data_IF_839846965372
#
_entry.id   IF_839846965372
#
_cell.length_a   1.000
_cell.length_b   1.000
_cell.length_c   1.000
_cell.angle_alpha   90.00
_cell.angle_beta   90.00
_cell.angle_gamma   90.00
#
_symmetry.space_group_name_H-M   'P 1'
#
loop_
_entity.id
_entity.type
_entity.pdbx_description
1 polymer ?
#
# COMPACT_ATOMS: atom_id res chain seq x y z
N UNK A 1 -7.44 12.03 25.39
CA UNK A 1 -7.23 11.32 23.98
C UNK A 1 -6.53 10.40 23.60
N UNK A 2 -6.66 9.18 24.54
CA UNK A 2 -6.23 7.83 24.16
C UNK A 2 -6.44 6.82 23.52
N UNK A 3 -7.47 7.03 22.71
CA UNK A 3 -8.40 5.92 21.87
C UNK A 3 -8.27 6.13 20.37
N UNK A 4 -7.10 6.99 19.42
CA UNK A 4 -7.00 7.18 18.24
C UNK A 4 -6.60 5.76 17.60
N UNK A 5 -6.23 4.55 18.65
CA UNK A 5 -6.10 3.36 17.85
C UNK A 5 -7.00 1.83 18.07
N UNK A 6 -8.45 2.47 17.98
CA UNK A 6 -9.19 1.46 17.91
C UNK A 6 -10.24 1.24 16.90
N UNK A 7 -9.97 2.27 16.04
CA UNK A 7 -10.94 1.85 14.58
C UNK A 7 -10.52 1.56 13.80
N UNK A 8 -10.04 0.15 13.70
CA UNK A 8 -9.41 -0.96 12.45
C UNK A 8 -10.06 -2.35 12.70
N UNK A 9 -11.57 -1.64 13.10
CA UNK A 9 -12.29 -3.03 13.04
C UNK A 9 -13.46 -2.91 11.96
N UNK A 10 -13.36 -2.33 10.64
CA UNK A 10 -14.29 -2.37 9.15
C UNK A 10 -13.68 -2.70 8.45
N UNK A 11 -13.06 -3.51 7.75
CA UNK A 11 -12.72 -3.89 6.29
C UNK A 11 -11.62 -4.56 6.04
N UNK A 12 -12.13 -6.00 6.28
CA UNK A 12 -11.41 -6.90 4.90
C UNK A 12 -11.89 -8.50 5.77
N UNK A 13 -13.02 -8.90 5.94
CA UNK A 13 -13.98 -10.48 6.10
C UNK A 13 -14.39 -10.84 4.26
N UNK A 14 -13.03 -11.79 3.84
CA UNK A 14 -13.20 -12.86 2.88
C UNK A 14 -12.13 -13.42 3.06
N UNK A 15 -11.61 -14.42 3.20
CA UNK A 15 -11.59 -15.98 3.06
C UNK A 15 -10.82 -16.45 1.63
N UNK A 16 -9.78 -16.96 2.10
CA UNK A 16 -9.00 -18.10 1.16
C UNK A 16 -8.22 -19.09 2.02
N UNK A 17 -9.57 -20.38 2.07
CA UNK A 17 -8.98 -21.81 2.56
C UNK A 17 -7.57 -22.22 1.83
N UNK A 18 -6.70 -22.57 1.90
CA UNK A 18 -5.34 -23.21 1.60
C UNK A 18 -5.32 -24.54 2.65
N UNK A 19 -5.61 -25.84 2.37
CA UNK A 19 -5.19 -26.32 3.33
C UNK A 19 -3.37 -26.65 3.28
N UNK A 20 -3.08 -26.81 4.29
CA UNK A 20 -1.57 -27.55 4.56
C UNK A 20 -0.99 -28.94 4.44
N UNK A 21 -1.00 -29.23 3.51
CA UNK A 21 -0.15 -30.51 3.02
C UNK A 21 1.53 -30.56 3.38
N UNK A 22 1.83 -31.03 4.62
CA UNK A 22 3.10 -31.62 5.33
C UNK A 22 4.12 -32.62 4.47
N UNK A 23 4.35 -32.54 3.78
CA UNK A 23 5.89 -33.35 3.33
C UNK A 23 6.35 -33.69 4.17
N UNK A 24 6.69 -34.80 4.22
CA UNK A 24 7.48 -35.73 5.58
C UNK A 24 9.36 -36.19 5.26
N UNK A 25 9.50 -35.12 5.57
CA UNK A 25 11.19 -35.14 4.71
C UNK A 25 11.88 -35.86 6.12
N UNK A 26 12.01 -37.21 5.26
CA UNK A 26 13.07 -38.53 6.39
C UNK A 26 14.60 -37.91 6.92
N UNK A 27 14.61 -37.92 8.02
CA UNK A 27 16.15 -37.84 8.44
C UNK A 27 16.67 -36.56 9.21
N UNK A 28 15.79 -35.99 10.07
CA UNK A 28 15.97 -34.78 11.11
C UNK A 28 17.00 -34.57 11.88
N UNK A 29 18.48 -33.93 11.56
CA UNK A 29 18.54 -32.71 12.47
C UNK A 29 17.59 -32.44 13.20
N UNK A 30 17.82 -31.81 14.39
CA UNK A 30 17.40 -30.90 15.26
C UNK A 30 16.94 -29.36 14.03
N UNK A 31 15.79 -29.00 13.82
CA UNK A 31 15.68 -27.75 13.40
C UNK A 31 15.80 -26.44 14.37
N UNK A 32 16.88 -26.00 13.75
CA UNK A 32 17.52 -24.90 14.19
C UNK A 32 16.26 -23.76 15.01
N UNK A 33 16.50 -22.86 15.51
CA UNK A 33 15.64 -21.65 15.54
C UNK A 33 15.73 -21.18 14.24
N UNK A 34 16.46 -20.90 13.68
CA UNK A 34 16.66 -19.90 12.32
C UNK A 34 15.90 -20.57 11.25
N UNK A 35 15.46 -21.90 11.26
CA UNK A 35 15.18 -23.16 10.12
C UNK A 35 13.58 -22.64 9.90
N UNK A 36 13.30 -22.87 11.78
CA UNK A 36 11.77 -22.55 12.31
C UNK A 36 11.10 -20.94 11.72
N UNK A 37 12.38 -20.04 11.75
CA UNK A 37 12.09 -18.58 11.53
C UNK A 37 11.53 -18.65 10.50
N UNK A 38 12.64 -18.95 8.99
CA UNK A 38 12.69 -18.73 7.95
C UNK A 38 11.30 -19.21 7.41
N UNK A 39 10.73 -20.63 7.82
CA UNK A 39 9.52 -21.35 7.61
C UNK A 39 8.70 -20.37 8.03
N UNK A 40 8.57 -20.11 9.25
CA UNK A 40 7.56 -18.92 9.67
C UNK A 40 6.96 -17.76 8.69
N UNK A 41 8.65 -16.81 8.53
CA UNK A 41 7.98 -15.63 7.40
C UNK A 41 7.61 -16.32 5.90
N UNK A 42 8.55 -17.49 5.48
CA UNK A 42 7.66 -17.91 4.18
C UNK A 42 6.13 -18.01 4.44
N UNK A 43 5.95 -18.68 5.11
CA UNK A 43 4.38 -19.07 5.13
C UNK A 43 3.62 -18.03 5.24
N UNK A 44 3.89 -17.01 6.48
CA UNK A 44 3.08 -15.35 5.90
C UNK A 44 3.27 -15.09 4.86
N UNK A 45 4.47 -15.02 4.40
CA UNK A 45 4.65 -13.79 2.57
C UNK A 45 3.95 -14.62 2.07
N UNK A 46 4.10 -16.27 1.73
CA UNK A 46 2.36 -16.73 1.20
C UNK A 46 0.98 -16.03 1.32
N UNK A 47 0.50 -15.71 2.23
CA UNK A 47 -0.61 -15.66 2.87
C UNK A 47 -1.01 -13.95 2.61
N UNK A 48 0.10 -13.58 2.98
CA UNK A 48 0.02 -12.06 2.22
C UNK A 48 -0.05 -11.42 0.67
N UNK A 49 0.62 -12.72 -0.30
CA UNK A 49 0.97 -12.36 -1.54
C UNK A 49 -0.69 -12.98 -2.41
N UNK A 50 -1.12 -13.90 -1.31
CA UNK A 50 -2.96 -14.62 -1.89
C UNK A 50 -3.96 -13.21 -1.96
N UNK A 51 -3.32 -12.38 -1.37
CA UNK A 51 -4.28 -11.49 -1.12
C UNK A 51 -4.16 -9.57 -1.88
N UNK A 52 -4.96 -9.32 -1.60
CA UNK A 52 -4.76 -7.09 -2.26
C UNK A 52 -3.83 -6.68 -1.10
N UNK A 53 -2.87 -6.45 -0.79
CA UNK A 53 -2.25 -5.79 0.31
C UNK A 53 -3.07 -4.22 0.24
N UNK A 54 -2.98 -3.76 1.46
CA UNK A 54 -3.40 -2.29 1.58
C UNK A 54 -2.17 -1.94 2.72
N UNK A 55 -1.39 -0.82 2.75
CA UNK A 55 -0.07 -0.21 3.32
C UNK A 55 -0.41 0.73 4.13
N UNK A 56 -0.30 0.60 5.22
CA UNK A 56 -0.43 1.46 6.82
C UNK A 56 0.27 1.94 7.51
N UNK A 57 1.23 2.82 7.56
CA UNK A 57 2.21 3.56 8.07
C UNK A 57 2.03 4.29 9.74
N UNK A 58 2.11 4.03 10.58
CA UNK A 58 2.18 4.39 11.80
C UNK A 58 3.12 5.78 12.34
N UNK A 59 2.87 6.41 12.63
CA UNK A 59 4.11 7.40 13.11
C UNK A 59 3.74 7.93 14.26
N UNK A 60 4.77 7.80 15.62
CA UNK A 60 4.25 8.71 16.65
C UNK A 60 5.03 10.34 16.63
N UNK A 61 4.08 10.82 17.29
CA UNK A 61 4.72 12.43 17.13
C UNK A 61 5.27 12.73 17.92
N UNK A 62 4.96 12.15 19.22
CA UNK A 62 6.36 12.54 20.26
C UNK A 62 6.35 11.55 20.99
N UNK A 63 7.36 11.51 21.85
CA UNK A 63 7.81 10.40 23.12
C UNK A 63 6.86 10.20 23.80
N UNK A 64 6.90 11.13 24.36
CA UNK A 64 5.87 11.68 25.69
C UNK A 64 4.69 11.18 25.73
N UNK A 65 3.96 10.66 24.40
CA UNK A 65 2.37 10.36 24.02
C UNK A 65 1.62 11.21 24.64
N UNK A 66 1.98 12.62 24.67
CA UNK A 66 1.43 13.60 25.11
C UNK A 66 0.19 14.28 23.94
N UNK A 67 -0.98 15.07 24.14
CA UNK A 67 -1.66 15.25 22.73
C UNK A 67 -1.05 17.43 22.29
N UNK A 68 -1.07 17.25 21.04
CA UNK A 68 -1.12 18.24 20.38
C UNK A 68 0.73 18.66 20.19
N UNK A 69 1.55 17.80 21.21
CA UNK A 69 2.80 17.96 21.20
C UNK A 69 3.52 17.62 19.89
N UNK A 70 4.18 18.02 18.97
CA UNK A 70 4.42 17.39 17.53
C UNK A 70 6.47 17.65 17.76
N UNK A 71 6.97 16.37 17.35
CA UNK A 71 8.50 16.45 17.12
C UNK A 71 8.99 16.01 15.99
N UNK A 72 9.26 16.80 14.97
CA UNK A 72 9.11 16.94 13.84
C UNK A 72 11.13 16.09 13.40
N UNK A 73 11.63 15.65 14.51
CA UNK A 73 13.10 15.00 14.28
C UNK A 73 13.00 14.01 14.10
N UNK A 74 12.12 13.33 15.97
CA UNK A 74 11.48 11.89 15.73
C UNK A 74 10.41 11.48 14.21
N UNK A 75 10.05 12.21 13.67
CA UNK A 75 8.99 12.02 12.51
C UNK A 75 9.56 11.49 11.65
N UNK A 76 10.56 12.70 11.02
CA UNK A 76 11.58 12.65 10.28
C UNK A 76 12.49 11.29 10.15
N UNK A 77 12.95 11.05 11.16
CA UNK A 77 13.89 9.70 11.37
C UNK A 77 12.62 8.56 10.92
N UNK A 78 11.71 8.50 11.82
CA UNK A 78 10.49 7.38 11.47
C UNK A 78 10.48 7.30 9.86
N UNK A 79 10.32 8.69 9.39
CA UNK A 79 9.55 8.45 7.75
C UNK A 79 10.75 7.75 6.95
N UNK A 80 12.21 8.00 7.63
CA UNK A 80 13.61 7.27 7.27
C UNK A 80 14.16 5.99 6.97
N UNK A 81 13.76 5.80 8.34
CA UNK A 81 13.24 4.15 8.67
C UNK A 81 12.51 3.17 8.08
N UNK A 82 11.10 3.87 7.63
CA UNK A 82 9.93 3.09 7.37
C UNK A 82 9.78 3.11 5.71
N UNK A 83 11.21 3.77 5.35
CA UNK A 83 11.16 3.82 3.66
C UNK A 83 10.33 4.57 3.11
N UNK A 84 9.13 5.55 3.53
CA UNK A 84 8.54 6.10 3.17
C UNK A 84 8.74 7.43 2.54
N UNK A 85 10.15 8.38 2.53
CA UNK A 85 10.76 8.98 1.42
C UNK A 85 10.87 8.33 0.45
N UNK A 86 11.64 7.45 0.16
CA UNK A 86 11.84 6.71 -1.02
C UNK A 86 10.71 5.90 -1.67
N UNK A 87 9.70 5.64 -1.15
CA UNK A 87 8.67 5.55 -2.04
C UNK A 87 7.93 6.75 -2.35
N UNK A 88 8.15 7.49 -1.73
CA UNK A 88 7.67 8.97 -2.15
C UNK A 88 8.34 9.25 -4.02
N UNK A 89 9.77 9.11 -3.55
CA UNK A 89 10.44 9.50 -4.75
C UNK A 89 10.19 8.18 -6.02
N UNK A 90 10.50 7.16 -6.12
CA UNK A 90 9.60 6.05 -6.99
C UNK A 90 8.27 6.63 -7.12
N UNK A 91 7.18 6.71 -6.82
CA UNK A 91 6.34 7.04 -7.27
C UNK A 91 6.10 8.34 -7.95
N UNK A 92 6.74 9.41 -7.34
CA UNK A 92 6.76 10.62 -8.64
C UNK A 92 7.56 10.35 -9.68
N UNK A 93 8.83 9.35 -9.97
CA UNK A 93 9.66 9.11 -10.64
C UNK A 93 8.16 8.52 -12.11
N UNK A 94 6.99 8.07 -11.25
CA UNK A 94 6.03 7.06 -12.58
C UNK A 94 4.83 8.45 -13.52
N UNK A 95 5.31 9.55 -12.90
CA UNK A 95 4.21 10.80 -12.97
C UNK A 95 2.71 10.10 -12.28
N UNK A 96 2.93 10.65 -11.03
CA UNK A 96 1.42 9.79 -10.12
C UNK A 96 0.03 10.41 -10.51
N UNK A 97 0.43 11.54 -11.45
CA UNK A 97 -1.07 12.51 -11.65
C UNK A 97 -1.22 11.77 -13.17
N UNK A 98 -2.40 11.36 -13.18
CA UNK A 98 -2.80 10.91 -14.74
C UNK A 98 -4.56 11.02 -14.55
N UNK A 99 -4.52 11.94 -15.72
CA UNK A 99 -5.62 12.32 -16.51
C UNK A 99 -6.32 11.71 -17.66
N UNK A 100 -7.51 11.52 -18.03
CA UNK A 100 -8.27 11.51 -19.38
C UNK A 100 -8.32 12.88 -19.82
N UNK A 101 -8.19 12.94 -21.06
CA UNK A 101 -8.35 14.05 -21.86
C UNK A 101 -9.86 14.85 -21.32
N UNK A 102 -10.90 14.34 -21.68
CA UNK A 102 -11.68 14.98 -20.56
C UNK A 102 -11.41 15.47 -19.47
N UNK A 103 -11.07 14.81 -18.33
CA UNK A 103 -10.86 15.05 -16.82
C UNK A 103 -10.14 16.37 -16.64
N UNK A 104 -9.32 16.29 -17.99
CA UNK A 104 -8.13 17.47 -18.01
C UNK A 104 -8.69 18.67 -18.46
N UNK A 105 -9.49 18.78 -19.37
CA UNK A 105 -10.66 19.82 -19.87
C UNK A 105 -11.30 20.42 -19.01
N UNK A 106 -11.86 19.49 -18.29
CA UNK A 106 -12.82 19.71 -17.21
C UNK A 106 -12.47 20.96 -16.17
N UNK A 107 -11.25 20.25 -15.66
CA UNK A 107 -10.17 21.12 -14.78
C UNK A 107 -9.82 22.08 -15.01
N UNK A 108 -9.31 21.94 -16.07
CA UNK A 108 -7.90 23.40 -16.30
C UNK A 108 -8.47 24.45 -17.61
N UNK A 109 -10.09 24.23 -18.28
CA UNK A 109 -10.85 25.35 -19.06
C UNK A 109 -10.74 26.56 -18.30
N UNK A 110 -10.97 26.42 -16.77
CA UNK A 110 -10.93 27.94 -16.40
C UNK A 110 -9.56 28.19 -16.22
N UNK A 111 -8.58 28.14 -16.67
CA UNK A 111 -6.74 28.78 -16.63
C UNK A 111 -6.94 28.85 -18.35
N UNK A 112 -7.56 29.36 -19.12
CA UNK A 112 -7.74 29.34 -20.42
C UNK A 112 -8.77 29.97 -20.87
N UNK A 113 -9.14 31.36 -21.06
CA UNK A 113 -10.21 31.55 -21.96
C UNK A 113 -10.16 31.32 -23.38
N UNK A 114 -11.59 30.26 -23.70
CA UNK A 114 -11.41 30.21 -25.12
C UNK A 114 -11.25 28.55 -25.69
N UNK A 115 -11.58 27.34 -24.16
CA UNK A 115 -11.41 26.47 -24.54
C UNK A 115 -12.50 25.84 -24.14
N UNK A 116 -13.28 25.28 -24.91
CA UNK A 116 -14.41 24.26 -24.92
C UNK A 116 -14.59 23.29 -24.72
N UNK A 117 -15.98 22.97 -23.59
CA UNK A 117 -16.37 21.66 -23.53
C UNK A 117 -15.84 20.82 -23.97
N UNK A 118 -15.46 19.50 -23.00
CA UNK A 118 -15.07 18.30 -24.04
C UNK A 118 -16.28 17.91 -24.12
N UNK A 119 -16.49 17.61 -25.34
CA UNK A 119 -17.80 17.28 -25.51
C UNK A 119 -18.16 15.48 -25.43
N UNK A 120 -19.25 15.56 -24.36
CA UNK A 120 -19.55 13.94 -23.17
C UNK A 120 -19.70 13.38 -24.38
N UNK A 121 -19.33 12.58 -24.81
CA UNK A 121 -19.14 11.21 -25.95
C UNK A 121 -18.82 10.06 -24.28
N UNK A 122 -19.64 9.82 -23.85
CA UNK A 122 -20.37 9.27 -22.75
C UNK A 122 -19.54 7.47 -23.13
N UNK A 123 -18.12 7.36 -23.19
CA UNK A 123 -17.92 5.92 -23.03
C UNK A 123 -17.37 5.85 -21.46
N UNK A 124 -18.24 4.31 -21.56
CA UNK A 124 -18.19 4.32 -19.90
C UNK A 124 -17.23 3.43 -19.98
N UNK A 125 -15.84 4.30 -19.71
CA UNK A 125 -14.69 3.39 -19.05
C UNK A 125 -14.76 3.63 -17.88
N UNK A 126 -14.91 2.55 -16.34
CA UNK A 126 -15.00 2.60 -15.51
C UNK A 126 -13.49 4.15 -14.78
N UNK A 127 -13.17 3.58 -13.33
CA UNK A 127 -12.54 4.49 -13.23
C UNK A 127 -11.01 3.94 -13.42
N UNK A 128 -10.03 4.77 -14.27
CA UNK A 128 -8.73 3.89 -13.98
C UNK A 128 -8.13 3.65 -12.96
N UNK A 129 -8.60 2.64 -12.22
CA UNK A 129 -7.71 1.39 -11.63
C UNK A 129 -6.52 1.22 -12.17
N UNK A 130 -5.36 2.34 -12.81
CA UNK A 130 -3.81 1.70 -12.90
C UNK A 130 -3.36 1.39 -11.63
N UNK A 131 -3.61 0.55 -10.92
CA UNK A 131 -2.62 -0.12 -9.61
C UNK A 131 -2.71 -1.96 -10.14
N UNK A 132 -2.26 -2.11 -11.31
CA UNK A 132 -1.55 -3.58 -11.56
C UNK A 132 -0.44 -3.39 -12.81
N UNK A 133 0.51 -3.46 -12.11
CA UNK A 133 1.79 -4.02 -13.16
C UNK A 133 1.69 -5.17 -13.39
N UNK A 134 1.43 -5.81 -14.80
CA UNK A 134 1.50 -6.99 -15.35
C UNK A 134 2.71 -7.43 -15.14
N UNK A 135 2.98 -8.61 -14.51
CA UNK A 135 3.66 -9.53 -14.48
C UNK A 135 4.90 -9.99 -15.97
N UNK A 136 5.43 -9.67 -16.50
CA UNK A 136 6.08 -10.69 -17.97
C UNK A 136 6.41 -11.34 -17.74
N UNK A 137 5.97 -12.83 -18.26
CA UNK A 137 6.47 -14.08 -18.36
C UNK A 137 7.45 -14.10 -18.69
N UNK A 138 8.92 -14.62 -18.55
CA UNK A 138 9.74 -15.20 -19.19
C UNK A 138 9.35 -16.78 -18.96
#
# INVERSE_FOLDING_TARGET
MSRCVQTFDWYCKCVCVCACSCGVETRKRSPTLSSQFKRSLELLMRTLNACQPFFVRCIKPNELKKPMLFDRELCVRQLRYSGMMETIRIRRAGYPIRYTFGEFVDRYRVLMPGVKPANRQVSRAGPCSLGTKQKKPD
#
